data_IF_914270578493
#
_entry.id   IF_914270578493
#
_cell.length_a   1.000
_cell.length_b   1.000
_cell.length_c   1.000
_cell.angle_alpha   90.00
_cell.angle_beta   90.00
_cell.angle_gamma   90.00
#
_symmetry.space_group_name_H-M   'P 1'
#
loop_
_entity.id
_entity.type
_entity.pdbx_description
1 polymer ?
#
# COMPACT_ATOMS: atom_id res chain seq x y z
N UNK A 1 -42.16 -37.01 5.39
CA UNK A 1 -41.00 -37.74 5.18
C UNK A 1 -40.46 -37.72 3.66
N UNK A 2 -39.49 -36.90 3.50
CA UNK A 2 -38.96 -36.42 2.58
C UNK A 2 -38.91 -36.88 0.85
N UNK A 3 -39.28 -35.52 0.18
CA UNK A 3 -39.18 -35.50 -1.24
C UNK A 3 -38.03 -35.13 -1.35
N UNK A 4 -37.31 -35.69 -2.58
CA UNK A 4 -36.49 -35.75 -3.32
C UNK A 4 -35.81 -34.83 -4.35
N UNK A 5 -34.79 -34.24 -4.47
CA UNK A 5 -34.41 -33.56 -5.77
C UNK A 5 -32.92 -33.89 -5.86
N UNK A 6 -32.57 -34.01 -7.43
CA UNK A 6 -31.27 -34.26 -7.41
C UNK A 6 -30.74 -33.16 -8.11
N UNK A 7 -29.34 -32.92 -7.93
CA UNK A 7 -28.53 -31.77 -8.69
C UNK A 7 -26.77 -32.58 -8.98
N UNK A 8 -27.32 -31.54 -10.37
CA UNK A 8 -26.41 -32.19 -11.47
C UNK A 8 -25.03 -31.77 -11.25
N UNK A 9 -24.14 -33.20 -11.28
CA UNK A 9 -22.55 -32.43 -11.75
C UNK A 9 -22.35 -32.33 -13.43
N UNK A 10 -21.41 -31.17 -13.67
CA UNK A 10 -20.93 -31.14 -15.09
C UNK A 10 -19.47 -30.91 -15.21
N UNK A 11 -18.92 -31.77 -15.67
CA UNK A 11 -18.10 -31.51 -16.44
C UNK A 11 -17.91 -31.70 -17.91
N UNK A 12 -16.83 -30.88 -18.31
CA UNK A 12 -16.50 -30.64 -19.82
C UNK A 12 -16.34 -28.76 -19.83
N UNK A 13 -14.91 -28.65 -20.20
CA UNK A 13 -13.85 -28.98 -21.07
C UNK A 13 -13.67 -28.00 -22.05
N UNK A 14 -12.28 -27.45 -22.54
CA UNK A 14 -12.35 -26.49 -23.78
C UNK A 14 -11.14 -25.58 -23.06
N UNK A 15 -9.80 -25.78 -23.92
CA UNK A 15 -9.06 -25.06 -24.02
C UNK A 15 -8.73 -24.10 -24.93
N UNK A 16 -7.93 -23.21 -24.97
CA UNK A 16 -7.68 -21.35 -25.79
C UNK A 16 -7.54 -20.69 -24.59
N UNK A 17 -6.86 -19.95 -24.74
CA UNK A 17 -5.32 -19.33 -25.48
C UNK A 17 -5.20 -17.79 -25.39
N UNK A 18 -3.72 -17.70 -25.08
CA UNK A 18 -3.74 -16.25 -25.06
C UNK A 18 -3.01 -15.38 -24.42
N UNK A 19 -1.76 -15.30 -24.20
CA UNK A 19 -0.65 -14.23 -24.10
C UNK A 19 -0.98 -12.96 -23.06
N UNK A 20 -0.10 -12.39 -22.57
CA UNK A 20 0.13 -10.49 -21.92
C UNK A 20 0.83 -10.50 -20.60
N UNK A 21 1.63 -10.56 -20.53
CA UNK A 21 2.67 -10.42 -19.34
C UNK A 21 1.97 -8.62 -18.81
N UNK A 22 1.63 -8.94 -17.32
CA UNK A 22 1.25 -7.96 -16.53
C UNK A 22 2.23 -8.10 -15.14
N UNK A 23 2.50 -6.94 -14.47
CA UNK A 23 3.14 -7.09 -13.33
C UNK A 23 2.90 -7.00 -12.21
N UNK A 24 3.01 -7.73 -11.87
CA UNK A 24 2.71 -7.98 -10.20
C UNK A 24 2.64 -7.28 -9.47
N UNK A 25 1.53 -6.27 -9.54
CA UNK A 25 0.32 -6.00 -8.53
C UNK A 25 0.25 -6.79 -7.41
N UNK A 26 1.18 -6.48 -6.17
CA UNK A 26 1.35 -7.15 -5.04
C UNK A 26 -0.23 -7.18 -4.43
N UNK A 27 -1.07 -8.45 -4.59
CA UNK A 27 -1.92 -8.72 -3.99
C UNK A 27 -1.82 -8.35 -2.41
N UNK A 28 -2.75 -7.31 -1.93
CA UNK A 28 -2.54 -7.01 -0.36
C UNK A 28 -3.47 -8.46 0.31
N UNK A 29 -2.42 -8.95 0.64
CA UNK A 29 -2.44 -10.52 1.20
C UNK A 29 -2.40 -10.16 2.83
N UNK A 30 -4.10 -10.20 3.35
CA UNK A 30 -4.09 -9.77 4.65
C UNK A 30 -4.45 -8.41 5.19
N UNK A 31 -5.71 -7.91 4.29
CA UNK A 31 -6.03 -6.30 4.14
C UNK A 31 -6.49 -5.79 5.92
N UNK A 32 -5.30 -4.85 6.55
CA UNK A 32 -6.03 -4.75 7.64
C UNK A 32 -7.50 -3.86 7.61
N UNK A 33 -8.32 -4.31 8.12
CA UNK A 33 -9.81 -3.65 7.97
C UNK A 33 -9.51 -1.65 8.16
N UNK A 34 -10.13 -1.02 7.40
CA UNK A 34 -10.02 0.39 7.74
C UNK A 34 -11.88 0.85 8.26
N UNK A 35 -11.24 1.22 9.20
CA UNK A 35 -11.92 2.55 10.15
C UNK A 35 -12.58 3.33 9.47
N UNK A 36 -13.56 3.60 8.90
CA UNK A 36 -14.69 5.03 8.53
C UNK A 36 -14.74 5.79 9.64
N UNK A 37 -14.93 5.37 10.48
CA UNK A 37 -14.94 6.28 12.06
C UNK A 37 -13.62 6.84 12.20
N UNK A 38 -12.46 6.26 11.82
CA UNK A 38 -11.56 7.23 11.86
C UNK A 38 -10.87 8.40 10.81
N UNK A 39 -11.97 7.67 9.92
CA UNK A 39 -11.94 9.18 8.43
C UNK A 39 -10.49 8.33 7.63
N UNK A 40 -10.38 7.03 7.31
CA UNK A 40 -9.17 6.59 6.53
C UNK A 40 -9.38 6.71 5.20
N UNK A 41 -9.33 7.16 4.69
CA UNK A 41 -9.51 7.61 3.10
C UNK A 41 -7.97 6.85 2.16
N UNK A 42 -7.62 6.01 1.67
CA UNK A 42 -6.65 5.38 1.20
C UNK A 42 -6.68 5.83 -0.65
N UNK A 43 -5.79 6.49 -0.51
CA UNK A 43 -5.02 7.46 -1.79
C UNK A 43 -4.42 5.63 -2.67
N UNK A 44 -5.04 5.08 -3.23
CA UNK A 44 -4.93 4.66 -4.03
C UNK A 44 -4.63 4.69 -5.88
N UNK A 45 -4.81 5.74 -6.42
CA UNK A 45 -4.57 6.12 -8.30
C UNK A 45 -2.98 6.75 -7.81
N UNK A 46 -2.69 5.55 -8.67
CA UNK A 46 -1.35 6.04 -9.46
C UNK A 46 -0.44 7.02 -9.90
N UNK A 47 -1.33 7.47 -10.46
CA UNK A 47 -1.23 8.86 -11.15
C UNK A 47 -1.66 10.03 -10.70
N UNK A 48 -2.59 10.18 -9.18
CA UNK A 48 -2.67 11.04 -8.53
C UNK A 48 -1.62 11.48 -7.51
N UNK A 49 -1.08 10.09 -7.48
CA UNK A 49 0.19 9.88 -6.31
C UNK A 49 1.61 10.46 -7.11
N UNK A 50 1.28 10.38 -8.05
CA UNK A 50 2.56 10.84 -9.03
C UNK A 50 2.27 12.46 -9.43
N UNK A 51 1.06 13.10 -9.85
CA UNK A 51 0.70 14.16 -9.47
C UNK A 51 1.32 14.74 -8.46
N UNK A 52 0.76 14.24 -7.19
CA UNK A 52 1.44 15.09 -6.12
C UNK A 52 2.87 15.48 -6.03
N UNK A 53 3.78 14.02 -6.08
CA UNK A 53 4.96 13.96 -6.24
C UNK A 53 5.70 15.35 -7.08
N UNK A 54 5.29 15.01 -8.32
CA UNK A 54 5.44 16.15 -9.40
C UNK A 54 5.41 17.21 -8.93
N UNK A 55 4.18 18.10 -8.16
CA UNK A 55 3.80 19.43 -7.93
C UNK A 55 4.56 19.50 -6.64
N UNK A 56 5.33 18.65 -6.14
CA UNK A 56 5.78 19.30 -4.62
C UNK A 56 7.05 19.76 -4.56
N UNK A 57 8.00 19.41 -6.26
CA UNK A 57 8.97 20.20 -6.63
C UNK A 57 10.40 19.89 -5.69
N UNK A 58 10.28 18.42 -5.28
CA UNK A 58 10.97 18.00 -4.15
C UNK A 58 12.93 17.45 -5.11
N UNK A 59 13.60 18.11 -3.62
CA UNK A 59 15.07 17.81 -3.85
C UNK A 59 15.37 16.78 -2.90
N UNK A 60 16.76 16.22 -3.31
CA UNK A 60 17.53 14.91 -2.97
C UNK A 60 18.19 15.83 -1.12
N UNK A 61 18.07 17.00 -1.03
CA UNK A 61 18.24 17.40 0.25
C UNK A 61 16.91 17.36 1.40
N UNK A 62 15.81 17.30 0.27
CA UNK A 62 15.09 17.63 1.23
C UNK A 62 14.24 16.23 2.56
N UNK A 63 14.06 16.68 3.65
CA UNK A 63 13.26 16.01 4.69
C UNK A 63 11.50 15.56 4.64
N UNK A 64 11.09 15.14 4.25
CA UNK A 64 9.36 15.04 3.92
C UNK A 64 9.23 14.56 5.07
N UNK A 65 8.13 15.36 5.99
CA UNK A 65 7.23 14.59 7.12
C UNK A 65 6.05 14.28 6.34
N UNK A 66 5.59 12.98 6.34
CA UNK A 66 4.22 12.31 5.78
C UNK A 66 3.16 12.29 7.13
N UNK A 67 2.43 13.06 7.52
CA UNK A 67 1.26 12.46 8.28
C UNK A 67 -0.14 11.82 7.56
N UNK A 68 -0.37 10.64 8.50
CA UNK A 68 -1.06 10.01 7.99
C UNK A 68 -0.67 8.84 6.67
N UNK A 69 0.27 8.20 6.46
CA UNK A 69 1.08 7.21 5.56
C UNK A 69 0.01 6.44 5.07
N UNK A 70 -0.67 6.62 6.06
CA UNK A 70 -2.07 4.88 5.95
C UNK A 70 -0.94 3.47 5.52
N UNK A 71 -1.44 2.97 3.89
CA UNK A 71 -0.54 1.50 3.74
C UNK A 71 0.58 2.13 2.71
N UNK A 72 1.03 3.10 3.07
CA UNK A 72 2.43 3.67 2.17
C UNK A 72 2.25 4.06 0.57
N UNK A 73 1.32 4.44 -0.16
CA UNK A 73 1.60 4.72 -1.24
C UNK A 73 1.94 5.60 -1.50
N UNK A 74 2.20 7.34 -1.10
CA UNK A 74 2.47 7.88 -1.19
C UNK A 74 4.07 8.34 -0.50
N UNK A 75 3.90 7.71 0.45
CA UNK A 75 5.95 6.87 1.03
C UNK A 75 6.59 6.53 0.28
N UNK A 76 6.20 5.75 -0.71
CA UNK A 76 6.84 4.91 -1.57
C UNK A 76 7.45 6.02 -2.47
N UNK A 77 6.06 6.78 -3.02
CA UNK A 77 6.75 7.75 -4.07
C UNK A 77 7.87 8.46 -3.88
N UNK A 78 6.83 9.22 -2.91
CA UNK A 78 8.23 9.84 -2.21
C UNK A 78 10.08 9.37 -2.00
N UNK A 79 9.58 7.94 -1.47
CA UNK A 79 11.52 7.81 -1.53
C UNK A 79 11.99 8.07 -2.50
N UNK A 80 11.37 6.69 -3.44
CA UNK A 80 11.28 6.96 -5.03
C UNK A 80 11.99 8.33 -5.72
N UNK A 81 11.90 9.67 -5.44
CA UNK A 81 11.92 10.75 -5.42
C UNK A 81 13.09 11.41 -4.92
N UNK A 82 13.63 10.85 -4.72
CA UNK A 82 15.42 10.66 -3.89
C UNK A 82 15.22 11.99 -3.08
N UNK A 83 14.74 12.02 -1.94
CA UNK A 83 14.24 12.81 -1.07
C UNK A 83 15.36 12.40 -0.07
N UNK A 84 16.13 12.97 0.50
CA UNK A 84 16.91 12.52 1.75
C UNK A 84 16.32 11.84 3.12
N UNK A 85 15.09 12.05 3.54
CA UNK A 85 14.44 11.19 4.38
C UNK A 85 12.91 11.64 4.31
N UNK A 86 11.91 10.25 4.73
CA UNK A 86 10.46 10.82 5.06
C UNK A 86 10.32 10.10 6.13
N UNK A 87 10.11 11.19 7.22
CA UNK A 87 9.17 10.87 8.73
C UNK A 87 7.89 10.95 8.33
N UNK A 88 7.08 9.51 8.97
CA UNK A 88 5.89 8.90 8.79
C UNK A 88 5.60 9.35 10.25
N UNK A 89 4.07 9.80 10.37
CA UNK A 89 3.49 9.90 11.36
C UNK A 89 2.02 9.09 11.66
N UNK A 90 1.73 8.40 12.03
CA UNK A 90 0.73 7.67 11.60
C UNK A 90 0.18 7.28 13.33
N UNK A 91 -1.43 7.84 13.57
CA UNK A 91 -1.84 7.45 14.65
C UNK A 91 -2.71 5.65 14.70
N UNK A 92 -2.62 4.70 13.89
CA UNK A 92 -2.95 3.73 14.29
C UNK A 92 -1.92 2.97 14.01
N UNK A 93 -1.76 1.94 15.38
CA UNK A 93 -0.85 1.68 15.01
C UNK A 93 -0.88 0.26 14.01
N UNK A 94 -1.62 -0.28 13.77
CA UNK A 94 -2.05 -1.46 12.55
C UNK A 94 -1.28 -0.79 11.86
N UNK A 95 -1.54 0.42 11.02
CA UNK A 95 -0.79 1.18 9.88
C UNK A 95 0.65 1.04 10.21
N UNK A 96 0.74 1.66 11.18
CA UNK A 96 2.68 1.31 11.47
C UNK A 96 2.71 0.40 11.10
N UNK A 97 2.35 -1.22 11.70
CA UNK A 97 2.98 -2.30 11.54
C UNK A 97 2.62 -2.74 10.33
N UNK A 98 1.86 -2.47 9.42
CA UNK A 98 2.15 -3.13 7.82
C UNK A 98 2.60 -1.86 7.01
N UNK A 99 3.01 -0.94 7.51
CA UNK A 99 3.64 0.26 6.83
C UNK A 99 5.10 -0.40 7.01
N UNK A 100 5.79 -1.02 8.54
CA UNK A 100 7.05 -1.54 8.60
C UNK A 100 7.25 -3.13 7.92
N UNK A 101 5.96 -3.25 7.73
CA UNK A 101 6.53 -4.64 7.10
C UNK A 101 6.11 -4.61 5.38
N UNK A 102 5.69 -3.42 4.64
CA UNK A 102 5.52 -3.12 3.70
C UNK A 102 7.30 -2.45 2.97
N UNK A 103 7.66 -2.42 4.14
CA UNK A 103 9.35 -1.62 3.63
C UNK A 103 10.25 -2.42 4.10
N UNK A 104 10.08 -3.66 4.48
CA UNK A 104 10.90 -4.61 4.70
C UNK A 104 11.68 -5.00 3.79
N UNK A 105 13.02 -5.43 3.94
CA UNK A 105 13.42 -5.31 2.48
C UNK A 105 14.06 -4.68 1.81
N UNK A 106 13.04 -3.44 2.05
CA UNK A 106 13.13 -2.04 0.65
C UNK A 106 14.41 -1.35 0.66
N UNK A 107 15.19 -1.34 -0.41
CA UNK A 107 16.62 -0.58 -0.18
C UNK A 107 16.68 0.69 0.20
N UNK A 108 15.17 1.23 0.05
CA UNK A 108 14.87 2.49 0.46
C UNK A 108 14.78 2.68 1.89
N UNK A 109 14.50 1.66 2.72
CA UNK A 109 13.62 1.50 4.10
C UNK A 109 14.41 2.26 4.95
N UNK A 110 15.74 2.54 4.69
CA UNK A 110 16.74 3.18 5.16
C UNK A 110 16.42 4.79 5.53
N UNK A 111 15.45 5.28 4.49
CA UNK A 111 15.86 6.80 4.38
C UNK A 111 13.87 6.96 5.05
N UNK A 112 13.39 6.11 5.29
CA UNK A 112 11.95 6.10 6.13
C UNK A 112 12.28 5.85 7.52
N UNK A 113 12.00 6.91 8.03
CA UNK A 113 11.84 7.71 9.56
C UNK A 113 10.55 7.48 10.27
N UNK A 114 10.42 6.90 11.57
CA UNK A 114 9.16 7.18 12.53
C UNK A 114 10.17 7.75 13.88
N UNK A 115 8.94 9.11 13.98
CA UNK A 115 10.03 9.54 15.11
C UNK A 115 9.64 8.63 16.31
N UNK A 116 10.74 9.01 16.86
CA UNK A 116 11.25 8.61 18.49
C UNK A 116 10.52 9.09 19.50
N UNK A 117 8.79 7.88 20.09
CA UNK A 117 8.01 8.43 20.74
C UNK A 117 8.87 8.95 22.11
N UNK A 118 10.16 8.90 22.59
CA UNK A 118 10.69 9.54 23.59
C UNK A 118 11.58 10.16 23.33
N UNK A 119 12.20 11.30 22.79
CA UNK A 119 12.82 11.99 21.79
C UNK A 119 11.89 13.52 22.69
N UNK A 120 12.77 13.98 23.79
CA UNK A 120 12.31 15.22 24.53
C UNK A 120 13.72 15.77 24.82
#
# INVERSE_FOLDING_TARGET
>A
MAGGKIQKKRHGGGAGGGGGGGGGGARLQGGIPFEKSKGQHILRNPALVDSIVEKAGLKPTDTVLEIGPGTGNLTKRLLQAGVKAVVAVELDPRMVLELNRRFQGDPLASRLKFPDPFSG
#
